data_IF_193185810866
#
_entry.id   IF_193185810866
#
_cell.length_a   1.000
_cell.length_b   1.000
_cell.length_c   1.000
_cell.angle_alpha   90.00
_cell.angle_beta   90.00
_cell.angle_gamma   90.00
#
_symmetry.space_group_name_H-M   'P 1'
#
loop_
_entity.id
_entity.type
_entity.pdbx_description
1 polymer ?
#
# COMPACT_ATOMS: atom_id res chain seq x y z
N UNK A 1 -24.13 -37.45 48.75
CA UNK A 1 -23.21 -37.51 47.67
C UNK A 1 -23.72 -37.39 46.58
N UNK A 2 -23.18 -36.64 45.64
CA UNK A 2 -23.08 -36.90 43.83
C UNK A 2 -24.28 -36.86 43.30
N UNK A 3 -24.95 -35.55 42.63
CA UNK A 3 -25.30 -35.56 41.61
C UNK A 3 -24.84 -36.72 40.36
N UNK A 4 -25.95 -36.80 39.35
CA UNK A 4 -26.04 -36.96 38.09
C UNK A 4 -27.93 -36.75 37.68
N UNK A 5 -28.00 -35.28 37.19
CA UNK A 5 -27.61 -35.30 35.15
C UNK A 5 -28.60 -35.71 34.64
N UNK A 6 -29.46 -35.13 34.03
CA UNK A 6 -30.01 -35.30 32.26
C UNK A 6 -30.89 -34.08 32.42
N UNK A 7 -30.93 -33.17 31.42
CA UNK A 7 -30.77 -32.81 29.97
C UNK A 7 -32.42 -32.91 29.30
N UNK A 8 -32.14 -31.21 29.10
CA UNK A 8 -33.40 -30.96 27.92
C UNK A 8 -33.51 -29.66 27.87
N UNK A 9 -32.02 -28.92 26.94
CA UNK A 9 -32.74 -28.09 25.94
C UNK A 9 -33.78 -27.22 25.93
N UNK A 10 -33.37 -25.78 25.70
CA UNK A 10 -33.35 -24.62 24.84
C UNK A 10 -32.62 -23.60 24.89
N UNK A 11 -31.87 -23.65 23.74
CA UNK A 11 -31.10 -22.48 22.85
C UNK A 11 -32.27 -21.63 22.48
N UNK A 12 -31.53 -20.45 22.55
CA UNK A 12 -31.60 -18.91 21.62
C UNK A 12 -32.16 -18.02 22.71
N UNK A 13 -31.42 -16.70 22.67
CA UNK A 13 -30.88 -16.11 21.60
C UNK A 13 -29.45 -15.31 22.28
N UNK A 14 -28.81 -14.92 21.21
CA UNK A 14 -27.81 -14.12 21.04
C UNK A 14 -28.30 -12.40 21.14
N UNK A 15 -27.89 -11.97 21.97
CA UNK A 15 -27.59 -10.46 21.53
C UNK A 15 -26.72 -9.70 21.65
N UNK A 16 -25.70 -9.83 21.07
CA UNK A 16 -24.38 -9.49 20.87
C UNK A 16 -24.42 -7.88 20.92
N UNK A 17 -24.84 -6.93 21.71
CA UNK A 17 -24.07 -5.56 21.67
C UNK A 17 -22.90 -5.46 21.79
N UNK A 18 -21.90 -5.75 20.45
CA UNK A 18 -20.83 -5.80 20.45
C UNK A 18 -20.57 -4.31 19.62
N UNK A 19 -20.33 -3.15 20.78
CA UNK A 19 -20.15 -2.30 19.96
C UNK A 19 -18.77 -1.98 19.22
N UNK A 20 -18.21 -2.22 18.30
CA UNK A 20 -17.73 -2.53 17.17
C UNK A 20 -16.72 -0.38 17.21
N UNK A 21 -16.09 -0.05 17.79
CA UNK A 21 -15.73 1.26 17.90
C UNK A 21 -15.61 1.49 15.53
N UNK A 22 -16.08 2.70 15.45
CA UNK A 22 -16.11 2.39 14.32
C UNK A 22 -14.65 3.07 13.60
N UNK A 23 -14.43 1.91 12.76
CA UNK A 23 -12.88 1.96 11.79
C UNK A 23 -13.46 3.46 11.17
N UNK A 24 -12.46 4.47 11.54
CA UNK A 24 -12.46 5.62 10.55
C UNK A 24 -12.72 5.13 9.03
N UNK A 25 -13.45 5.05 7.94
CA UNK A 25 -13.41 3.66 6.77
C UNK A 25 -12.36 4.69 5.96
N UNK A 26 -11.15 4.11 5.90
CA UNK A 26 -10.21 4.22 5.27
C UNK A 26 -10.64 4.62 3.87
N UNK A 27 -10.80 5.95 3.62
CA UNK A 27 -11.21 6.42 2.59
C UNK A 27 -10.65 6.02 0.98
N UNK A 28 -9.43 5.60 1.48
CA UNK A 28 -8.95 4.70 0.32
C UNK A 28 -9.42 3.76 0.03
N UNK A 29 -10.38 3.39 0.74
CA UNK A 29 -11.24 1.92 -0.11
C UNK A 29 -12.36 2.42 -1.32
N UNK A 30 -13.21 3.88 -1.17
CA UNK A 30 -14.24 4.04 -1.86
C UNK A 30 -12.91 4.35 -3.22
N UNK A 31 -11.74 4.15 -3.39
CA UNK A 31 -10.81 4.71 -5.01
C UNK A 31 -9.77 3.80 -4.41
N UNK A 32 -10.29 2.74 -4.57
CA UNK A 32 -9.24 0.99 -4.99
C UNK A 32 -9.54 0.81 -6.64
N UNK A 33 -9.53 1.67 -7.62
CA UNK A 33 -9.64 1.49 -9.13
C UNK A 33 -9.56 -0.01 -9.56
N UNK A 34 -8.45 -0.81 -8.70
CA UNK A 34 -7.57 -1.70 -9.50
C UNK A 34 -8.09 -2.95 -8.61
N UNK A 35 -9.29 -3.00 -7.18
CA UNK A 35 -9.16 -3.87 -6.46
C UNK A 35 -8.14 -4.60 -5.57
N UNK A 36 -7.26 -3.59 -5.27
CA UNK A 36 -6.24 -4.67 -4.22
C UNK A 36 -6.66 -4.90 -3.24
N UNK A 37 -6.38 -6.15 -2.86
CA UNK A 37 -5.88 -6.42 -1.98
C UNK A 37 -4.82 -5.82 -0.84
N UNK A 38 -4.49 -4.60 0.01
CA UNK A 38 -3.75 -4.13 0.44
C UNK A 38 -2.61 -5.28 1.39
N UNK A 39 -3.34 -6.18 1.98
CA UNK A 39 -2.41 -7.06 2.77
C UNK A 39 -1.88 -8.52 2.18
N UNK A 40 -2.10 -8.52 0.86
CA UNK A 40 -1.60 -9.43 -0.09
C UNK A 40 0.00 -9.22 -0.41
N UNK A 41 0.94 -10.14 -0.28
CA UNK A 41 2.24 -9.79 -0.82
C UNK A 41 2.05 -10.47 -1.68
N UNK A 42 1.18 -10.97 -2.47
CA UNK A 42 1.27 -11.25 -3.88
C UNK A 42 1.35 -10.52 -5.00
N UNK A 43 1.76 -10.14 -6.16
CA UNK A 43 1.86 -8.86 -7.06
C UNK A 43 0.54 -8.59 -7.68
N UNK A 44 -0.13 -7.70 -7.15
CA UNK A 44 -1.01 -7.35 -8.13
C UNK A 44 -1.05 -6.35 -8.99
N UNK A 45 -1.42 -6.98 -10.35
CA UNK A 45 -1.66 -5.65 -11.59
C UNK A 45 -2.05 -4.37 -11.06
N UNK A 46 -1.79 -3.43 -11.89
CA UNK A 46 -1.91 -2.07 -11.98
C UNK A 46 -2.79 -1.35 -13.36
N UNK A 47 -1.34 -0.36 -13.42
CA UNK A 47 -1.99 0.14 -15.04
C UNK A 47 -1.11 -0.53 -15.91
N UNK A 48 -1.48 -0.74 -17.18
CA UNK A 48 -0.94 -0.97 -18.02
C UNK A 48 0.23 0.26 -18.78
N UNK A 49 -0.44 1.26 -18.64
CA UNK A 49 0.48 2.25 -18.76
C UNK A 49 1.75 2.32 -18.08
N UNK A 50 3.02 3.06 -18.84
CA UNK A 50 3.82 3.53 -18.23
C UNK A 50 4.45 4.00 -18.74
N UNK A 51 5.59 5.04 -17.35
CA UNK A 51 6.30 5.85 -17.92
C UNK A 51 7.84 5.27 -18.45
N UNK A 52 8.40 6.19 -19.36
CA UNK A 52 9.63 5.72 -19.73
C UNK A 52 10.98 6.30 -18.61
N UNK A 53 11.80 5.62 -18.73
CA UNK A 53 13.17 5.41 -17.97
C UNK A 53 13.65 6.89 -17.74
N UNK A 54 13.53 8.11 -18.33
CA UNK A 54 13.77 9.40 -18.20
C UNK A 54 12.83 10.06 -17.20
N UNK A 55 11.98 9.95 -17.32
CA UNK A 55 10.67 10.32 -16.13
C UNK A 55 11.13 9.32 -15.22
N UNK A 56 11.10 8.28 -15.29
CA UNK A 56 11.04 7.89 -13.37
C UNK A 56 13.20 8.31 -13.03
N UNK A 57 13.94 8.32 -13.76
CA UNK A 57 14.96 8.85 -13.67
C UNK A 57 15.05 10.49 -12.65
N UNK A 58 14.22 10.70 -13.70
CA UNK A 58 14.04 12.36 -12.84
C UNK A 58 12.83 12.34 -11.61
N UNK A 59 11.75 11.45 -11.53
CA UNK A 59 11.29 11.23 -10.38
C UNK A 59 12.08 11.02 -9.50
N UNK A 60 13.22 9.89 -9.24
CA UNK A 60 13.59 9.69 -8.42
C UNK A 60 15.40 10.35 -8.43
N UNK A 61 16.01 10.86 -8.97
CA UNK A 61 17.38 11.51 -8.42
C UNK A 61 16.64 12.86 -8.91
N UNK A 62 16.07 13.98 -9.70
CA UNK A 62 16.11 14.98 -9.41
C UNK A 62 14.43 15.02 -8.41
N UNK A 63 13.71 14.74 -8.68
CA UNK A 63 12.45 15.30 -7.92
C UNK A 63 13.01 14.83 -6.24
N UNK A 64 13.33 13.77 -6.28
CA UNK A 64 12.89 12.99 -4.81
C UNK A 64 14.28 13.16 -4.19
N UNK A 65 15.17 14.32 -5.19
CA UNK A 65 16.74 14.60 -4.71
C UNK A 65 17.42 13.04 -4.44
N UNK A 66 17.26 11.98 -5.11
CA UNK A 66 18.21 10.92 -5.16
C UNK A 66 17.92 10.27 -3.49
N UNK A 67 16.82 10.54 -2.97
CA UNK A 67 16.93 10.11 -1.72
C UNK A 67 16.05 8.47 -1.17
N UNK A 68 16.41 7.90 -0.39
CA UNK A 68 16.20 6.29 -0.14
C UNK A 68 15.12 6.37 0.99
N UNK A 69 15.21 7.17 1.88
CA UNK A 69 14.39 7.54 3.03
C UNK A 69 14.05 8.41 3.28
N UNK A 70 12.68 8.47 3.67
CA UNK A 70 11.91 10.25 3.86
C UNK A 70 11.31 10.57 5.20
N UNK A 71 11.65 9.59 6.11
CA UNK A 71 11.08 9.83 7.45
C UNK A 71 12.36 10.61 7.95
N UNK A 72 11.36 12.34 8.48
CA UNK A 72 11.89 13.31 8.79
C UNK A 72 11.99 14.14 7.90
N UNK A 73 12.23 14.01 6.68
CA UNK A 73 12.10 14.82 5.49
C UNK A 73 11.32 15.43 4.90
N UNK A 74 11.32 16.68 3.66
CA UNK A 74 9.94 17.46 3.44
C UNK A 74 9.30 16.43 2.87
N UNK A 75 9.70 15.54 2.22
CA UNK A 75 8.97 14.36 1.16
C UNK A 75 8.03 13.20 2.16
N UNK A 76 8.47 13.30 3.87
CA UNK A 76 7.65 12.47 4.65
C UNK A 76 5.57 12.20 4.60
N UNK A 77 5.26 13.53 4.21
CA UNK A 77 4.07 13.51 3.92
C UNK A 77 3.53 12.90 2.60
N UNK A 78 4.18 12.56 1.70
CA UNK A 78 3.89 12.51 0.34
C UNK A 78 2.91 11.26 0.19
N UNK A 79 2.15 11.03 -0.59
CA UNK A 79 1.53 9.52 -0.82
C UNK A 79 1.43 9.20 -1.99
N UNK A 80 0.41 8.07 -2.26
CA UNK A 80 0.72 7.61 -3.42
C UNK A 80 0.37 8.04 -4.69
N UNK A 81 -0.43 9.26 -4.55
CA UNK A 81 -1.45 10.03 -5.51
C UNK A 81 -0.39 10.85 -5.27
N UNK A 82 0.57 11.62 -4.35
CA UNK A 82 1.36 12.77 -4.99
C UNK A 82 2.50 12.02 -5.93
N UNK A 83 3.35 11.26 -5.64
CA UNK A 83 4.22 10.38 -6.62
C UNK A 83 3.41 10.07 -7.95
N UNK A 84 2.66 9.34 -8.25
CA UNK A 84 1.13 8.92 -9.26
C UNK A 84 1.39 10.21 -9.84
N UNK A 85 1.16 10.84 -9.55
CA UNK A 85 1.10 12.54 -9.97
C UNK A 85 1.92 12.75 -10.84
N UNK A 86 3.03 12.73 -10.39
CA UNK A 86 4.45 13.63 -10.37
C UNK A 86 5.06 12.65 -11.46
N UNK A 87 5.11 11.76 -11.69
CA UNK A 87 5.30 10.47 -12.32
C UNK A 87 4.14 10.73 -14.05
N UNK A 88 2.82 11.11 -13.62
CA UNK A 88 1.85 11.04 -14.65
C UNK A 88 1.25 9.98 -15.11
N UNK A 89 1.48 8.96 -14.23
CA UNK A 89 0.72 7.05 -14.77
C UNK A 89 0.29 6.83 -13.59
N UNK A 90 -0.31 6.18 -12.97
CA UNK A 90 -0.38 4.65 -12.29
C UNK A 90 0.48 3.76 -11.91
N UNK A 91 1.08 2.98 -11.01
CA UNK A 91 1.96 2.26 -10.33
C UNK A 91 1.91 1.25 -11.80
N UNK A 92 2.36 0.45 -12.10
CA UNK A 92 2.57 -1.19 -12.82
C UNK A 92 1.92 -2.32 -11.97
N UNK A 93 2.28 -2.23 -10.70
CA UNK A 93 1.88 -3.13 -9.84
C UNK A 93 2.11 -3.24 -8.59
N UNK A 94 1.58 -3.69 -7.50
CA UNK A 94 1.18 -3.34 -6.22
C UNK A 94 1.65 -4.32 -5.47
N UNK A 95 2.11 -4.66 -4.25
CA UNK A 95 2.49 -5.79 -3.36
C UNK A 95 2.36 -5.08 -1.89
N UNK A 96 2.14 -5.90 -0.95
CA UNK A 96 2.32 -5.43 0.63
C UNK A 96 3.97 -6.02 1.08
N UNK A 97 4.66 -5.34 1.22
CA UNK A 97 5.87 -5.92 1.53
C UNK A 97 6.16 -6.17 2.90
N UNK A 98 6.45 -7.64 3.27
CA UNK A 98 6.75 -8.38 4.86
C UNK A 98 7.79 -7.96 5.14
N UNK A 99 9.10 -8.09 4.43
CA UNK A 99 10.45 -7.56 5.22
C UNK A 99 11.23 -5.80 5.34
N UNK A 100 10.48 -5.28 4.27
CA UNK A 100 10.37 -3.89 4.81
C UNK A 100 8.36 -3.81 4.67
N UNK A 101 7.97 -3.50 6.08
CA UNK A 101 6.64 -3.56 6.11
C UNK A 101 6.18 -2.07 5.89
N UNK A 102 5.44 -2.27 4.38
CA UNK A 102 4.64 -1.74 3.77
C UNK A 102 4.01 -1.61 2.21
N UNK A 103 3.09 -0.63 2.09
CA UNK A 103 2.17 -0.76 0.71
C UNK A 103 3.59 -0.82 -0.29
N UNK A 104 3.69 -1.20 -1.21
CA UNK A 104 4.84 -1.07 -1.93
C UNK A 104 4.03 -1.07 -3.20
N UNK A 105 4.60 -0.09 -4.31
CA UNK A 105 3.83 0.34 -5.57
C UNK A 105 5.39 0.63 -6.66
N UNK A 106 5.43 -0.16 -7.20
CA UNK A 106 6.47 -0.05 -8.88
C UNK A 106 5.74 -0.12 -9.75
N UNK A 107 6.84 1.28 -10.51
CA UNK A 107 6.18 1.26 -11.68
C UNK A 107 7.74 0.64 -12.66
N UNK A 108 7.26 -0.02 -13.73
CA UNK A 108 8.56 -0.57 -14.47
C UNK A 108 8.36 0.73 -15.61
N UNK A 109 9.84 0.42 -16.68
CA UNK A 109 9.72 1.89 -17.62
C UNK A 109 8.77 1.03 -19.02
N UNK A 110 8.58 1.90 -19.83
CA UNK A 110 8.24 1.18 -20.90
C UNK A 110 9.36 1.22 -22.25
N UNK A 111 10.34 1.58 -21.95
CA UNK A 111 11.10 1.80 -22.96
C UNK A 111 12.48 0.54 -22.44
N UNK A 112 12.37 -0.03 -21.53
CA UNK A 112 13.11 -0.85 -20.36
C UNK A 112 12.41 -1.96 -19.18
N UNK A 113 12.35 -3.16 -19.63
CA UNK A 113 11.79 -3.70 -18.55
C UNK A 113 12.73 -4.06 -17.77
N UNK A 114 13.74 -3.98 -18.17
CA UNK A 114 15.19 -4.02 -16.13
C UNK A 114 14.63 -2.73 -15.57
N UNK A 115 14.41 -1.67 -15.85
CA UNK A 115 14.60 -0.73 -15.19
C UNK A 115 12.91 -0.05 -14.63
N UNK A 116 13.14 -0.05 -13.17
CA UNK A 116 12.34 0.30 -12.64
C UNK A 116 12.26 1.57 -11.38
N UNK A 117 10.94 2.22 -10.59
CA UNK A 117 11.33 2.88 -9.86
C UNK A 117 10.45 1.92 -8.56
N UNK A 118 10.47 2.14 -7.33
CA UNK A 118 9.34 1.65 -6.57
C UNK A 118 9.43 2.53 -5.43
N UNK A 119 7.88 2.59 -4.72
CA UNK A 119 8.34 3.60 -3.54
C UNK A 119 7.64 2.41 -2.46
N UNK A 120 7.60 2.79 -0.71
CA UNK A 120 7.63 2.04 -0.10
C UNK A 120 6.60 2.85 0.78
N UNK A 121 5.77 2.97 0.88
CA UNK A 121 4.43 3.87 2.01
C UNK A 121 4.46 2.67 3.37
N UNK A 122 4.47 3.88 4.72
CA UNK A 122 3.92 3.02 5.74
C UNK A 122 3.08 4.08 6.50
N UNK A 123 2.07 3.27 7.54
CA UNK A 123 0.78 3.80 7.97
C UNK A 123 1.37 4.95 8.62
N UNK A 124 0.56 6.50 9.16
CA UNK A 124 1.12 7.55 9.97
C UNK A 124 0.34 7.92 10.32
N UNK A 125 -0.85 7.76 11.47
CA UNK A 125 -2.07 8.27 11.65
C UNK A 125 -2.79 8.19 11.07
N UNK A 126 -3.42 7.20 10.27
CA UNK A 126 -4.23 6.70 9.75
C UNK A 126 -3.91 7.20 7.88
N UNK A 127 -2.63 7.41 8.24
CA UNK A 127 -2.22 7.87 6.09
C UNK A 127 -1.45 6.80 6.14
N UNK A 128 -1.64 6.45 4.95
CA UNK A 128 0.24 5.62 3.98
C UNK A 128 0.85 7.05 3.60
N UNK A 129 1.99 6.93 3.81
CA UNK A 129 2.66 8.11 3.87
C UNK A 129 4.38 7.39 3.02
N UNK A 130 5.21 8.26 2.45
CA UNK A 130 6.43 8.03 1.46
C UNK A 130 7.14 7.58 3.24
N UNK A 131 8.13 6.57 2.82
CA UNK A 131 8.80 6.19 4.01
C UNK A 131 10.10 5.98 3.16
N UNK A 132 10.13 5.24 1.99
CA UNK A 132 11.26 4.45 1.04
C UNK A 132 10.82 4.44 -0.28
N UNK A 133 12.05 4.68 -0.94
CA UNK A 133 12.43 4.19 -2.54
C UNK A 133 13.47 3.61 -2.87
N UNK A 134 13.34 2.79 -3.77
CA UNK A 134 14.05 2.33 -4.52
C UNK A 134 13.98 2.40 -6.01
N UNK A 135 15.18 1.95 -6.89
CA UNK A 135 15.11 1.62 -8.17
C UNK A 135 15.88 0.32 -8.95
N UNK A 136 15.92 0.32 -9.75
CA UNK A 136 16.78 -0.60 -10.41
C UNK A 136 18.07 0.51 -11.24
N UNK A 137 18.41 -0.06 -11.87
CA UNK A 137 19.90 0.68 -12.47
C UNK A 137 19.47 1.97 -13.47
N UNK A 138 18.52 2.76 -12.88
CA UNK A 138 18.40 3.76 -13.74
C UNK A 138 19.94 4.36 -13.57
N UNK A 139 20.75 4.66 -14.21
CA UNK A 139 22.07 5.06 -14.54
C UNK A 139 21.68 6.25 -14.68
#
# INVERSE_FOLDING_TARGET
MKKFAVVIICILLIAGLVACGGKAGDSAAEKNPYNLDYESTEIQPMSDEKASVDTLREAAKEWLEGRQIFAGTKFADYTYEDVAKHIGVDATYYYYNKQWPGRTYVWEAEDDNNQSFAIVLSERGGVWKLDAATQSLLE
#
